data_IF_024849978717
#
_entry.id   IF_024849978717
#
_cell.length_a   1.000
_cell.length_b   1.000
_cell.length_c   1.000
_cell.angle_alpha   90.00
_cell.angle_beta   90.00
_cell.angle_gamma   90.00
#
_symmetry.space_group_name_H-M   'P 1'
#
loop_
_entity.id
_entity.type
_entity.pdbx_description
1 polymer ?
#
# COMPACT_ATOMS: atom_id res chain seq x y z
N UNK A 1 55.94 -55.12 24.37
CA UNK A 1 57.18 -55.25 24.33
C UNK A 1 58.18 -55.01 25.86
N UNK A 2 57.73 -55.00 27.13
CA UNK A 2 58.51 -54.56 28.27
C UNK A 2 58.94 -56.28 28.98
N UNK A 3 58.37 -57.37 28.40
CA UNK A 3 59.17 -58.59 29.10
C UNK A 3 60.52 -58.57 29.13
N UNK A 4 61.92 -59.25 29.52
CA UNK A 4 63.07 -58.74 30.34
C UNK A 4 63.58 -57.74 29.96
N UNK A 5 63.01 -57.21 31.93
CA UNK A 5 64.65 -56.73 33.01
C UNK A 5 63.48 -56.36 34.14
N UNK A 6 63.69 -57.85 34.48
CA UNK A 6 64.50 -57.80 35.79
C UNK A 6 63.86 -59.19 36.63
N UNK A 7 65.29 -60.04 35.78
CA UNK A 7 64.85 -61.43 36.44
C UNK A 7 66.57 -61.94 36.55
N UNK A 8 67.49 -61.04 37.72
CA UNK A 8 68.41 -61.00 37.81
C UNK A 8 68.82 -60.32 39.30
N UNK A 9 67.36 -60.54 39.97
CA UNK A 9 67.74 -60.05 41.76
C UNK A 9 67.19 -61.09 42.73
N UNK A 10 66.83 -61.83 42.58
CA UNK A 10 66.42 -62.97 43.48
C UNK A 10 67.36 -64.70 42.59
N UNK A 11 69.28 -64.48 43.34
CA UNK A 11 69.76 -65.42 43.92
C UNK A 11 71.03 -64.90 44.25
N UNK A 12 70.25 -64.20 45.50
CA UNK A 12 71.28 -63.48 46.78
C UNK A 12 70.70 -63.57 47.98
N UNK A 13 69.88 -64.64 48.38
CA UNK A 13 69.74 -64.67 49.87
C UNK A 13 69.31 -66.66 50.04
N UNK A 14 69.08 -67.16 49.30
CA UNK A 14 68.86 -68.61 49.44
C UNK A 14 70.59 -68.98 49.43
N UNK A 15 71.13 -68.97 50.20
CA UNK A 15 72.37 -70.14 50.81
C UNK A 15 72.24 -70.32 52.12
N UNK A 16 70.90 -71.32 52.72
CA UNK A 16 71.57 -72.64 53.04
C UNK A 16 70.24 -73.27 53.22
N UNK A 17 71.03 -74.34 52.62
CA UNK A 17 69.66 -75.73 52.38
C UNK A 17 69.12 -75.63 51.07
N UNK A 18 69.13 -76.41 50.35
CA UNK A 18 69.48 -76.53 49.02
C UNK A 18 68.00 -77.02 48.28
N UNK A 19 67.33 -77.05 47.86
CA UNK A 19 66.49 -77.90 46.38
C UNK A 19 66.59 -77.17 45.41
N UNK A 20 67.07 -77.74 44.38
CA UNK A 20 67.14 -77.04 42.55
C UNK A 20 65.42 -76.62 42.16
N UNK A 21 65.47 -75.29 42.03
CA UNK A 21 64.69 -74.35 41.72
C UNK A 21 64.44 -75.21 39.94
N UNK A 22 63.76 -75.54 39.63
CA UNK A 22 62.83 -75.65 38.42
C UNK A 22 62.69 -75.00 37.91
N UNK A 23 62.58 -75.00 36.21
CA UNK A 23 61.71 -74.18 35.86
C UNK A 23 60.44 -73.76 35.75
N UNK A 24 59.57 -74.69 36.53
CA UNK A 24 58.24 -75.23 37.27
C UNK A 24 58.21 -74.11 38.17
N UNK A 25 59.04 -73.81 38.79
CA UNK A 25 58.94 -72.56 40.13
C UNK A 25 59.11 -71.32 40.04
N UNK A 26 60.16 -71.15 38.91
CA UNK A 26 60.36 -69.59 38.18
C UNK A 26 58.59 -69.49 37.41
N UNK A 27 58.01 -70.74 36.93
CA UNK A 27 56.91 -70.56 35.91
C UNK A 27 55.76 -69.96 36.77
N UNK A 28 55.68 -70.56 38.30
CA UNK A 28 54.81 -70.63 39.46
C UNK A 28 54.98 -69.20 39.91
N UNK A 29 56.40 -68.46 39.93
CA UNK A 29 56.15 -67.14 40.64
C UNK A 29 55.70 -66.05 40.07
N UNK A 30 56.32 -66.28 38.26
CA UNK A 30 55.65 -65.26 37.21
C UNK A 30 54.47 -65.05 37.08
N UNK A 31 53.01 -66.54 37.57
CA UNK A 31 51.53 -66.73 38.02
C UNK A 31 51.24 -65.31 39.05
N UNK A 32 52.26 -65.30 39.95
CA UNK A 32 51.79 -64.44 41.25
C UNK A 32 52.36 -62.96 40.88
N UNK A 33 53.37 -62.98 39.91
CA UNK A 33 53.78 -61.74 39.41
C UNK A 33 52.29 -60.98 38.60
N UNK A 34 51.86 -62.00 37.59
CA UNK A 34 50.99 -61.84 36.84
C UNK A 34 49.48 -61.24 37.26
N UNK A 35 49.57 -61.97 38.75
CA UNK A 35 47.96 -61.74 39.22
C UNK A 35 48.00 -60.74 40.03
N UNK A 36 49.43 -60.07 40.39
CA UNK A 36 49.83 -58.75 41.10
C UNK A 36 49.67 -57.77 40.44
N UNK A 37 50.39 -57.83 38.99
CA UNK A 37 50.24 -56.80 38.17
C UNK A 37 48.64 -56.68 37.41
N UNK A 38 47.34 -57.29 37.81
CA UNK A 38 46.31 -57.20 37.45
C UNK A 38 45.62 -56.36 38.32
N UNK A 39 45.90 -56.77 39.33
CA UNK A 39 45.62 -56.23 41.36
C UNK A 39 45.89 -54.87 41.23
N UNK A 40 47.26 -54.32 40.97
CA UNK A 40 47.89 -53.21 40.53
C UNK A 40 47.07 -52.16 39.99
N UNK A 41 46.62 -52.29 38.74
CA UNK A 41 45.64 -51.63 38.08
C UNK A 41 44.45 -51.61 38.08
N UNK A 42 44.09 -52.55 39.04
CA UNK A 42 42.48 -52.20 39.51
C UNK A 42 42.29 -51.21 40.64
N UNK A 43 43.72 -51.43 41.89
CA UNK A 43 43.57 -50.59 42.94
C UNK A 43 44.35 -48.94 42.15
N UNK A 44 45.08 -49.06 41.01
CA UNK A 44 45.37 -47.51 40.64
C UNK A 44 44.40 -47.06 40.20
N UNK A 45 42.95 -47.56 39.29
CA UNK A 45 42.05 -47.32 39.07
C UNK A 45 41.06 -46.64 40.00
N UNK A 46 41.07 -47.54 41.15
CA UNK A 46 40.31 -46.82 42.29
C UNK A 46 41.10 -46.04 43.36
N UNK A 47 42.21 -45.64 43.17
CA UNK A 47 43.06 -44.58 43.82
C UNK A 47 42.75 -43.47 42.93
N UNK A 48 42.64 -43.53 41.49
CA UNK A 48 42.30 -42.45 40.80
C UNK A 48 40.81 -41.83 41.09
N UNK A 49 39.69 -42.92 41.41
CA UNK A 49 38.42 -42.53 41.37
C UNK A 49 38.36 -41.01 42.22
N UNK A 50 37.14 -40.47 41.95
CA UNK A 50 36.97 -38.62 42.90
C UNK A 50 36.09 -39.55 43.95
N UNK A 51 35.59 -40.60 44.09
CA UNK A 51 34.87 -41.16 45.30
C UNK A 51 35.91 -41.55 46.51
N UNK A 52 37.10 -41.64 46.36
CA UNK A 52 38.10 -42.70 47.03
C UNK A 52 38.19 -41.77 48.95
N UNK A 53 37.99 -42.33 49.62
CA UNK A 53 38.23 -41.87 50.94
C UNK A 53 39.81 -41.27 51.33
N UNK A 54 40.43 -40.42 52.26
CA UNK A 54 41.97 -40.75 51.87
C UNK A 54 42.16 -41.96 53.59
N UNK A 55 41.20 -42.45 53.82
CA UNK A 55 41.66 -43.72 54.50
C UNK A 55 41.92 -45.04 53.15
N UNK A 56 40.71 -45.01 53.04
CA UNK A 56 41.28 -45.94 51.50
C UNK A 56 41.91 -46.08 50.72
N UNK A 57 42.19 -44.59 50.43
CA UNK A 57 43.62 -44.11 49.54
C UNK A 57 44.76 -44.70 50.59
N UNK A 58 44.94 -44.22 51.56
CA UNK A 58 46.29 -44.68 52.56
C UNK A 58 46.36 -46.11 52.30
N UNK A 59 45.21 -46.98 52.88
CA UNK A 59 45.36 -48.53 52.93
C UNK A 59 45.57 -49.22 51.63
N UNK A 60 45.08 -48.63 50.77
CA UNK A 60 45.24 -49.21 49.14
C UNK A 60 47.02 -48.84 48.84
N UNK A 61 47.47 -47.58 49.24
CA UNK A 61 48.86 -47.56 48.82
C UNK A 61 50.29 -48.22 49.77
N UNK A 62 49.26 -48.20 51.02
CA UNK A 62 49.96 -49.32 51.95
C UNK A 62 50.31 -50.38 51.66
N UNK A 63 49.29 -51.32 50.81
CA UNK A 63 48.77 -52.71 50.64
C UNK A 63 49.92 -52.87 49.16
N UNK A 64 49.91 -52.10 48.44
CA UNK A 64 50.94 -51.90 47.40
C UNK A 64 52.14 -51.73 47.44
N UNK A 65 52.56 -50.90 49.06
CA UNK A 65 54.03 -51.29 49.73
C UNK A 65 54.62 -52.31 49.70
N UNK A 66 53.64 -52.95 50.45
CA UNK A 66 53.80 -53.84 51.70
C UNK A 66 54.06 -55.04 50.61
N UNK A 67 53.39 -55.32 49.64
CA UNK A 67 53.60 -56.46 48.72
C UNK A 67 55.13 -56.13 48.09
N UNK A 68 55.25 -54.55 47.37
CA UNK A 68 56.71 -54.77 46.89
C UNK A 68 57.80 -54.73 47.54
N UNK A 69 58.03 -54.52 49.04
CA UNK A 69 58.65 -54.89 49.90
C UNK A 69 58.94 -56.45 50.12
N UNK A 70 57.79 -57.35 50.33
CA UNK A 70 57.95 -58.53 50.60
C UNK A 70 57.99 -59.57 49.22
N UNK A 71 58.40 -59.23 47.73
CA UNK A 71 58.46 -59.61 46.27
C UNK A 71 59.45 -60.39 46.96
N UNK A 72 60.78 -59.48 47.08
CA UNK A 72 61.98 -60.29 46.79
C UNK A 72 62.76 -61.37 47.91
N UNK A 73 61.91 -61.04 48.92
CA UNK A 73 62.02 -62.12 50.12
C UNK A 73 60.98 -63.12 50.81
N UNK A 74 59.74 -63.02 50.65
CA UNK A 74 58.72 -64.03 51.07
C UNK A 74 58.65 -65.18 50.21
N UNK A 75 58.24 -66.15 50.39
CA UNK A 75 57.83 -67.35 49.61
C UNK A 75 56.70 -67.36 49.37
N UNK A 76 56.17 -68.10 48.05
CA UNK A 76 55.57 -68.11 47.22
C UNK A 76 54.06 -68.05 47.51
N UNK A 77 53.73 -69.02 48.77
CA UNK A 77 53.15 -69.22 49.77
C UNK A 77 52.49 -67.86 50.62
N UNK A 78 53.48 -67.31 51.29
CA UNK A 78 53.10 -65.71 51.41
C UNK A 78 52.69 -64.89 50.75
N UNK A 79 53.20 -65.04 49.55
CA UNK A 79 53.02 -63.50 48.52
C UNK A 79 51.32 -63.90 47.84
N UNK A 80 51.02 -65.37 47.58
CA UNK A 80 49.47 -65.53 47.40
C UNK A 80 48.60 -65.30 48.54
N UNK A 81 49.14 -65.41 49.93
CA UNK A 81 48.13 -65.13 51.22
C UNK A 81 47.92 -63.40 51.11
N UNK A 82 49.14 -62.56 50.64
CA UNK A 82 49.55 -60.94 51.13
C UNK A 82 47.98 -60.74 49.71
N UNK A 83 48.56 -61.05 48.09
CA UNK A 83 46.74 -60.94 47.12
C UNK A 83 45.77 -61.06 47.60
N UNK A 84 45.71 -62.19 48.15
CA UNK A 84 44.45 -62.50 48.91
C UNK A 84 43.59 -61.81 49.36
N UNK A 85 44.28 -61.52 50.78
CA UNK A 85 44.15 -59.85 51.64
C UNK A 85 43.82 -59.03 50.96
N UNK A 86 44.96 -58.47 50.34
CA UNK A 86 44.90 -57.24 49.28
C UNK A 86 43.25 -56.89 48.23
N UNK A 87 43.07 -57.99 48.08
CA UNK A 87 41.68 -58.63 47.51
C UNK A 87 40.31 -58.83 48.21
N UNK A 88 40.54 -58.90 48.92
CA UNK A 88 39.62 -58.56 50.00
C UNK A 88 39.20 -56.98 50.48
N UNK A 89 40.58 -56.80 50.73
CA UNK A 89 40.65 -55.23 50.96
C UNK A 89 40.46 -54.45 50.45
N UNK A 90 40.90 -54.29 48.56
CA UNK A 90 40.39 -54.03 47.75
C UNK A 90 38.55 -54.33 47.64
N UNK A 91 38.27 -55.05 47.41
CA UNK A 91 36.74 -55.60 47.24
C UNK A 91 36.15 -54.74 48.54
N UNK A 92 36.51 -54.48 49.51
CA UNK A 92 36.00 -53.58 50.84
C UNK A 92 35.89 -52.20 50.20
N UNK A 93 37.16 -52.08 49.39
CA UNK A 93 36.90 -50.05 49.04
C UNK A 93 35.97 -49.72 48.13
N UNK A 94 36.26 -50.97 47.32
CA UNK A 94 35.30 -51.23 45.93
C UNK A 94 34.17 -50.77 46.68
N UNK A 95 33.12 -51.93 47.30
CA UNK A 95 32.09 -51.73 48.12
C UNK A 95 32.02 -50.09 48.17
N UNK A 96 32.71 -49.57 49.34
CA UNK A 96 32.81 -48.10 49.27
C UNK A 96 32.51 -47.15 48.77
N UNK A 97 33.24 -46.91 47.66
CA UNK A 97 33.87 -46.47 46.53
C UNK A 97 32.05 -46.91 45.63
N UNK A 98 31.70 -48.14 45.31
CA UNK A 98 30.16 -47.80 44.47
C UNK A 98 29.15 -46.63 45.73
N UNK A 99 28.93 -47.07 47.05
CA UNK A 99 28.09 -46.42 48.03
C UNK A 99 28.46 -44.63 47.93
N UNK A 100 29.55 -44.80 47.61
CA UNK A 100 29.57 -43.10 47.85
C UNK A 100 29.49 -42.46 46.22
N UNK A 101 29.66 -43.20 45.16
CA UNK A 101 29.24 -42.74 43.81
C UNK A 101 27.99 -42.49 43.93
N UNK A 102 27.29 -43.81 44.37
CA UNK A 102 25.51 -43.97 44.80
C UNK A 102 24.94 -42.66 45.18
N UNK A 103 25.35 -42.01 46.61
CA UNK A 103 25.58 -41.21 46.87
C UNK A 103 25.37 -39.72 46.42
N UNK A 104 26.50 -39.61 46.03
CA UNK A 104 26.59 -38.13 44.62
C UNK A 104 25.91 -38.31 43.68
N UNK A 105 25.39 -39.43 43.66
CA UNK A 105 24.91 -39.65 42.20
C UNK A 105 23.09 -39.31 42.46
N UNK A 106 22.71 -39.54 43.88
CA UNK A 106 21.65 -39.39 44.28
C UNK A 106 21.49 -37.34 44.24
N UNK A 107 22.48 -37.01 44.91
CA UNK A 107 22.37 -35.63 45.13
C UNK A 107 22.57 -35.01 43.71
N UNK A 108 23.38 -35.32 42.77
CA UNK A 108 23.25 -34.48 41.67
C UNK A 108 21.85 -34.67 40.67
N UNK A 109 21.78 -35.80 40.84
CA UNK A 109 20.02 -36.55 39.92
C UNK A 109 19.02 -35.30 40.74
N UNK A 110 18.82 -35.03 42.09
CA UNK A 110 17.72 -34.30 42.98
C UNK A 110 18.58 -32.31 42.46
N UNK A 111 19.26 -32.45 42.42
CA UNK A 111 19.82 -31.01 41.77
C UNK A 111 19.56 -30.87 39.99
N UNK A 112 19.76 -31.84 39.16
CA UNK A 112 19.19 -32.11 38.14
C UNK A 112 17.59 -31.87 37.68
N UNK A 113 16.87 -32.56 38.74
CA UNK A 113 15.37 -32.62 38.23
C UNK A 113 14.81 -31.15 39.15
N UNK A 114 15.49 -30.07 39.79
CA UNK A 114 14.96 -28.94 40.09
C UNK A 114 15.55 -28.15 38.72
N UNK A 115 16.75 -28.29 38.63
CA UNK A 115 17.71 -27.60 36.92
C UNK A 115 16.31 -27.81 36.21
N UNK A 116 15.71 -29.27 35.99
CA UNK A 116 14.38 -29.54 34.72
C UNK A 116 13.65 -28.60 34.81
N UNK A 117 12.75 -28.37 36.12
CA UNK A 117 12.14 -27.59 36.03
C UNK A 117 12.13 -26.31 35.88
N UNK A 118 13.11 -25.61 36.31
CA UNK A 118 13.22 -24.33 35.61
C UNK A 118 13.41 -24.18 34.09
N UNK A 119 14.15 -25.70 33.72
CA UNK A 119 14.15 -25.36 32.00
C UNK A 119 12.43 -25.46 31.44
N UNK A 120 11.98 -26.35 32.14
CA UNK A 120 10.59 -26.40 32.19
C UNK A 120 9.42 -25.23 32.06
N UNK A 121 9.57 -24.57 33.21
CA UNK A 121 9.04 -23.37 33.09
C UNK A 121 9.92 -22.23 32.28
N UNK A 122 10.91 -22.69 31.64
CA UNK A 122 11.60 -21.68 30.59
C UNK A 122 10.55 -21.56 29.18
N UNK A 123 10.70 -22.90 29.24
CA UNK A 123 9.97 -23.44 27.68
C UNK A 123 8.54 -23.09 27.57
N UNK A 124 7.74 -22.56 29.15
CA UNK A 124 6.55 -21.78 28.73
C UNK A 124 6.41 -20.77 28.48
N UNK A 125 7.65 -19.91 28.16
CA UNK A 125 7.26 -18.66 28.18
C UNK A 125 7.10 -18.27 27.10
N UNK A 126 6.33 -17.57 26.41
CA UNK A 126 6.46 -16.47 25.25
C UNK A 126 7.86 -16.66 24.13
N UNK A 127 7.50 -16.79 22.69
CA UNK A 127 8.58 -16.82 21.76
C UNK A 127 9.51 -17.86 21.86
N UNK A 128 8.79 -19.21 22.64
CA UNK A 128 9.71 -20.41 22.58
C UNK A 128 9.48 -21.30 21.38
N UNK A 129 10.69 -21.35 20.75
CA UNK A 129 10.09 -22.11 19.19
C UNK A 129 10.03 -23.84 19.32
N UNK A 130 9.54 -24.17 19.04
CA UNK A 130 8.17 -25.51 18.77
C UNK A 130 9.17 -26.35 19.03
N UNK A 131 10.03 -26.70 18.14
CA UNK A 131 11.34 -27.44 18.40
C UNK A 131 11.92 -27.51 19.90
N UNK A 132 12.09 -26.23 20.32
CA UNK A 132 12.90 -26.43 21.67
C UNK A 132 12.15 -26.91 22.77
N UNK A 133 10.64 -26.67 22.64
CA UNK A 133 9.54 -27.50 23.76
C UNK A 133 9.75 -29.09 23.69
N UNK A 134 9.45 -29.66 22.34
CA UNK A 134 9.86 -30.93 21.50
C UNK A 134 11.52 -31.69 21.95
N UNK A 135 12.19 -30.52 22.52
CA UNK A 135 13.69 -31.16 23.16
C UNK A 135 13.71 -31.60 24.56
N UNK A 136 12.98 -29.86 25.32
CA UNK A 136 12.64 -30.15 26.92
C UNK A 136 11.57 -31.93 27.26
N UNK A 137 10.40 -32.07 26.22
CA UNK A 137 9.79 -33.09 26.69
C UNK A 137 10.67 -34.38 26.66
N UNK A 138 11.64 -34.56 25.65
CA UNK A 138 12.97 -35.40 25.17
C UNK A 138 13.43 -35.47 26.91
N UNK A 139 14.03 -34.53 27.14
CA UNK A 139 14.54 -34.39 27.84
C UNK A 139 14.26 -35.23 29.55
N UNK A 140 12.98 -34.78 29.40
CA UNK A 140 12.37 -35.61 30.66
C UNK A 140 11.74 -37.39 30.52
N UNK A 141 11.77 -37.55 29.52
CA UNK A 141 12.24 -39.09 29.15
C UNK A 141 13.70 -39.30 29.54
N UNK A 142 14.36 -38.43 29.40
CA UNK A 142 16.14 -39.52 29.94
C UNK A 142 15.94 -38.91 31.07
N UNK A 143 15.25 -38.00 31.86
CA UNK A 143 15.41 -37.76 33.36
C UNK A 143 14.94 -38.82 33.93
N UNK A 144 13.87 -38.89 34.27
CA UNK A 144 12.92 -40.59 34.48
C UNK A 144 14.08 -41.51 34.28
N UNK A 145 14.50 -42.06 33.19
CA UNK A 145 15.36 -42.49 33.07
C UNK A 145 16.10 -43.14 34.05
N UNK A 146 16.79 -41.99 34.60
CA UNK A 146 18.04 -41.89 35.97
C UNK A 146 17.43 -41.93 37.26
N UNK A 147 16.08 -41.97 37.00
CA UNK A 147 15.42 -42.67 39.19
C UNK A 147 16.55 -43.51 39.59
N UNK A 148 16.80 -44.70 39.24
CA UNK A 148 17.85 -45.71 39.52
C UNK A 148 18.64 -45.68 39.38
N UNK A 149 19.55 -44.55 38.61
CA UNK A 149 21.04 -44.74 38.72
C UNK A 149 22.12 -44.72 40.00
N UNK A 150 22.99 -45.39 39.94
CA UNK A 150 23.53 -45.30 41.38
C UNK A 150 25.14 -44.43 40.44
N UNK A 151 25.55 -44.30 39.24
CA UNK A 151 26.32 -43.55 38.39
C UNK A 151 26.27 -42.48 38.32
N UNK A 152 27.36 -41.32 38.36
CA UNK A 152 27.22 -39.84 38.90
C UNK A 152 26.96 -39.19 37.04
N UNK A 153 28.09 -40.47 35.86
CA UNK A 153 28.28 -40.03 34.65
C UNK A 153 26.79 -40.03 33.30
N UNK A 154 26.03 -40.48 33.73
CA UNK A 154 25.38 -40.45 33.13
C UNK A 154 24.23 -38.90 33.55
N UNK A 155 24.41 -39.04 35.03
CA UNK A 155 23.46 -37.93 35.20
C UNK A 155 24.43 -36.49 34.68
N UNK A 156 25.69 -36.16 34.66
CA UNK A 156 25.83 -35.39 34.14
C UNK A 156 26.20 -35.19 32.99
N UNK A 157 25.78 -36.06 31.69
CA UNK A 157 25.94 -35.99 30.75
C UNK A 157 24.37 -35.31 30.34
N UNK A 158 23.41 -35.47 31.07
CA UNK A 158 22.22 -34.86 30.92
C UNK A 158 22.25 -33.86 31.46
N UNK A 159 23.06 -33.37 32.43
CA UNK A 159 22.84 -32.19 32.64
C UNK A 159 23.36 -30.80 31.68
N UNK A 160 24.22 -31.74 30.55
CA UNK A 160 25.28 -30.99 30.41
C UNK A 160 24.22 -30.76 28.43
N UNK A 161 23.55 -31.34 28.53
CA UNK A 161 22.24 -32.10 27.40
C UNK A 161 21.74 -30.28 27.57
N UNK A 162 20.77 -30.45 28.95
CA UNK A 162 20.03 -29.36 29.40
C UNK A 162 20.69 -27.53 29.43
N UNK A 163 22.03 -28.00 30.22
CA UNK A 163 22.58 -26.47 29.75
C UNK A 163 23.08 -25.64 27.98
N UNK A 164 23.23 -26.77 27.47
CA UNK A 164 23.01 -26.14 26.11
C UNK A 164 21.59 -26.13 25.41
N UNK A 165 20.48 -27.05 26.18
CA UNK A 165 19.20 -26.72 25.21
C UNK A 165 18.62 -25.56 25.70
N UNK A 166 18.93 -24.61 27.35
CA UNK A 166 18.79 -23.61 27.94
C UNK A 166 19.57 -22.37 27.42
N UNK A 167 20.54 -22.57 26.63
CA UNK A 167 21.47 -21.64 26.23
C UNK A 167 20.62 -21.00 24.62
N UNK A 168 20.20 -22.73 24.38
CA UNK A 168 19.69 -22.64 22.69
C UNK A 168 18.64 -21.98 22.96
N UNK A 169 17.24 -22.14 23.44
CA UNK A 169 16.10 -21.37 24.03
C UNK A 169 16.56 -19.93 24.26
N UNK A 170 17.34 -19.63 25.16
CA UNK A 170 17.36 -17.98 24.93
C UNK A 170 17.93 -17.51 23.97
N UNK A 171 18.84 -17.95 23.12
CA UNK A 171 19.27 -17.17 22.23
C UNK A 171 17.95 -17.42 20.73
N UNK A 172 17.09 -18.57 20.63
CA UNK A 172 15.93 -18.05 19.77
C UNK A 172 15.02 -17.23 20.15
N UNK A 173 14.70 -17.43 21.23
CA UNK A 173 13.29 -16.56 22.21
C UNK A 173 13.96 -15.18 21.94
N UNK A 174 15.44 -14.99 22.21
CA UNK A 174 15.84 -13.29 21.49
C UNK A 174 15.38 -13.26 20.40
N UNK A 175 15.51 -13.88 19.36
CA UNK A 175 16.17 -13.56 17.84
C UNK A 175 14.61 -13.87 17.58
N UNK A 176 13.58 -14.53 18.11
CA UNK A 176 11.98 -13.88 17.84
C UNK A 176 11.38 -12.86 18.20
N UNK A 177 11.69 -12.22 19.70
CA UNK A 177 11.52 -11.24 19.84
C UNK A 177 12.27 -10.25 19.28
N UNK A 178 13.40 -10.14 18.88
CA UNK A 178 13.53 -8.76 17.73
C UNK A 178 12.86 -8.70 16.19
N UNK A 179 12.62 -10.30 15.56
CA UNK A 179 11.38 -10.39 14.42
C UNK A 179 10.31 -9.66 14.64
N UNK A 180 9.76 -10.15 15.85
CA UNK A 180 8.34 -9.80 16.10
C UNK A 180 8.78 -8.21 16.43
N UNK A 181 9.77 -7.67 17.46
CA UNK A 181 9.86 -5.74 17.00
C UNK A 181 10.16 -5.50 16.04
N UNK A 182 10.28 -6.36 15.04
CA UNK A 182 10.27 -5.48 13.44
C UNK A 182 8.98 -5.56 12.78
N UNK A 183 8.68 -6.64 12.78
CA UNK A 183 7.23 -6.90 12.62
C UNK A 183 6.12 -6.19 13.05
N UNK A 184 6.50 -5.57 14.04
CA UNK A 184 5.48 -4.18 14.85
C UNK A 184 5.69 -3.20 14.54
N UNK A 185 7.15 -2.94 13.80
CA UNK A 185 7.61 -1.35 13.10
C UNK A 185 6.98 -1.40 12.06
N UNK A 186 6.61 -2.75 10.65
CA UNK A 186 5.92 -2.79 9.44
C UNK A 186 4.64 -2.51 9.85
N UNK A 187 3.71 -2.90 10.66
CA UNK A 187 2.31 -2.89 11.32
C UNK A 187 2.23 -1.51 11.53
N UNK A 188 3.46 -0.93 11.80
CA UNK A 188 3.00 0.53 12.33
C UNK A 188 3.21 1.28 11.09
N UNK A 189 4.20 0.94 10.41
CA UNK A 189 4.14 1.55 8.55
C UNK A 189 2.97 1.41 7.97
N UNK A 190 2.56 0.08 7.99
CA UNK A 190 1.21 -0.12 7.13
C UNK A 190 -0.13 0.58 7.88
N UNK A 191 -0.20 1.28 9.16
CA UNK A 191 -1.01 1.91 9.89
C UNK A 191 -0.84 3.38 9.21
N UNK A 192 0.29 3.52 9.01
CA UNK A 192 0.61 5.10 8.75
C UNK A 192 0.12 5.05 7.05
N UNK A 193 1.02 4.70 6.29
CA UNK A 193 0.69 4.17 4.84
C UNK A 193 -0.99 4.68 4.67
N UNK A 194 -1.73 3.89 5.03
CA UNK A 194 -3.54 3.54 5.30
C UNK A 194 -3.82 5.03 5.37
N UNK A 195 -3.79 5.56 5.97
CA UNK A 195 -3.90 6.73 6.31
C UNK A 195 -3.46 8.32 5.11
N UNK A 196 -2.80 7.69 4.05
CA UNK A 196 -2.56 8.72 3.18
C UNK A 196 -3.73 8.96 2.29
N UNK A 197 -3.82 10.44 1.66
CA UNK A 197 -4.82 10.31 0.46
C UNK A 197 -4.88 9.52 -0.75
N UNK A 198 -3.87 9.24 -1.20
CA UNK A 198 -3.39 8.33 -2.54
C UNK A 198 -3.37 7.10 -2.83
N UNK A 199 -3.75 6.36 -1.68
CA UNK A 199 -3.43 4.97 -1.00
C UNK A 199 -5.48 4.10 -1.62
N UNK A 200 -5.36 3.55 -2.41
CA UNK A 200 -6.54 3.63 -3.10
C UNK A 200 -7.56 2.18 -1.99
N UNK A 201 -8.99 2.34 -1.80
CA UNK A 201 -9.53 1.44 -0.70
C UNK A 201 -8.87 -0.04 -0.90
N UNK A 202 -9.14 -0.19 -2.00
CA UNK A 202 -8.09 -1.78 -2.07
C UNK A 202 -6.93 -2.07 -1.50
N UNK A 203 -6.08 -1.17 -1.25
CA UNK A 203 -4.94 -1.29 -1.03
C UNK A 203 -5.10 -1.11 0.39
N UNK A 204 -5.80 -0.28 1.16
CA UNK A 204 -6.44 0.04 2.36
C UNK A 204 -6.65 -1.06 3.11
N UNK A 205 -7.57 -2.20 2.29
CA UNK A 205 -8.00 -3.42 2.51
C UNK A 205 -6.73 -4.57 2.91
N UNK A 206 -5.84 -4.28 2.08
CA UNK A 206 -5.09 -5.25 1.68
C UNK A 206 -3.96 -4.62 3.24
N UNK A 207 -3.69 -3.47 3.37
CA UNK A 207 -2.82 -3.12 4.10
C UNK A 207 -3.59 -3.18 5.97
N UNK A 208 -4.80 -3.18 5.98
CA UNK A 208 -5.57 -3.66 6.87
C UNK A 208 -5.51 -5.27 7.57
N UNK A 209 -5.84 -6.38 6.34
CA UNK A 209 -5.65 -7.74 6.33
C UNK A 209 -3.69 -8.15 7.03
N UNK A 210 -3.13 -7.24 6.15
CA UNK A 210 -1.31 -7.44 6.73
C UNK A 210 -1.30 -6.99 7.92
N UNK A 211 -1.96 -6.10 8.78
CA UNK A 211 -1.96 -5.46 10.32
C UNK A 211 -2.09 -6.77 11.19
N UNK A 212 -3.13 -7.26 10.50
CA UNK A 212 -4.23 -8.35 11.50
C UNK A 212 -3.00 -9.39 11.18
N UNK A 213 -2.62 -9.95 10.00
CA UNK A 213 -2.04 -11.14 10.15
C UNK A 213 -0.35 -11.14 10.83
N UNK A 214 0.18 -9.91 10.63
CA UNK A 214 1.22 -8.92 11.91
C UNK A 214 1.34 -9.61 13.09
N UNK A 215 -0.27 -9.33 13.91
CA UNK A 215 -0.37 -9.07 15.03
C UNK A 215 -0.72 -10.53 15.51
N UNK A 216 -0.85 -11.64 14.67
CA UNK A 216 -0.97 -13.16 15.33
C UNK A 216 0.39 -13.20 15.86
N UNK A 217 1.50 -12.41 15.93
CA UNK A 217 2.72 -12.90 16.59
C UNK A 217 3.07 -12.12 17.43
N UNK A 218 2.83 -10.98 17.81
CA UNK A 218 2.98 -10.02 18.67
C UNK A 218 3.26 -10.57 20.69
N UNK A 219 1.66 -11.70 20.24
CA UNK A 219 2.41 -11.82 22.12
C UNK A 219 3.13 -13.21 22.28
N UNK A 220 3.06 -14.27 21.18
CA UNK A 220 3.32 -15.43 20.91
C UNK A 220 3.75 -15.73 19.81
N UNK A 221 5.23 -16.59 19.54
CA UNK A 221 5.62 -16.88 18.12
C UNK A 221 6.32 -18.21 18.56
N UNK A 222 6.29 -18.86 17.37
CA UNK A 222 6.48 -20.49 17.60
C UNK A 222 7.80 -20.81 17.23
N UNK A 223 8.11 -19.80 15.78
CA UNK A 223 8.65 -20.41 14.83
C UNK A 223 9.37 -19.18 14.06
N UNK A 224 10.60 -19.24 13.70
CA UNK A 224 11.63 -17.98 13.39
C UNK A 224 11.45 -18.18 12.09
N UNK A 225 11.41 -19.13 11.16
CA UNK A 225 11.17 -19.20 9.71
C UNK A 225 9.73 -18.58 8.99
N UNK A 226 8.79 -18.51 9.77
CA UNK A 226 7.18 -18.25 9.79
C UNK A 226 7.66 -16.83 10.27
N UNK A 227 7.71 -16.52 10.77
CA UNK A 227 7.83 -15.20 11.42
C UNK A 227 8.65 -14.18 10.39
N UNK A 228 9.50 -14.35 10.22
CA UNK A 228 10.59 -13.94 8.76
C UNK A 228 9.74 -14.03 7.70
N UNK A 229 9.28 -15.08 7.29
CA UNK A 229 8.81 -14.84 5.93
C UNK A 229 7.51 -14.20 6.01
N UNK A 230 6.84 -13.90 7.31
CA UNK A 230 5.58 -12.87 7.10
C UNK A 230 6.29 -11.19 7.28
N UNK A 231 7.41 -10.98 7.62
CA UNK A 231 8.37 -9.91 7.64
C UNK A 231 8.94 -9.72 6.19
N UNK A 232 8.87 -10.62 5.33
CA UNK A 232 9.50 -10.37 4.12
C UNK A 232 8.56 -9.74 3.31
N UNK A 233 6.71 -10.82 3.97
CA UNK A 233 5.77 -10.45 2.73
C UNK A 233 5.02 -8.72 3.21
N UNK A 234 4.82 -8.95 4.40
CA UNK A 234 4.69 -7.45 4.76
C UNK A 234 5.34 -6.19 4.64
N UNK A 235 6.93 -6.31 4.64
CA UNK A 235 7.90 -5.74 3.82
C UNK A 235 7.50 -4.87 2.31
N UNK A 236 7.30 -6.56 1.47
CA UNK A 236 7.13 -6.35 -0.06
C UNK A 236 5.77 -5.38 -0.25
N UNK A 237 4.79 -5.70 0.49
CA UNK A 237 3.52 -5.60 0.17
C UNK A 237 3.57 -3.48 0.72
N UNK A 238 4.10 -3.36 1.84
CA UNK A 238 4.23 -1.54 2.21
C UNK A 238 5.11 -0.96 0.99
N UNK A 239 6.41 -2.14 0.75
CA UNK A 239 7.21 -1.27 -0.28
C UNK A 239 6.11 -1.10 -1.64
N UNK A 240 5.52 -2.31 -2.39
CA UNK A 240 4.83 -1.91 -3.46
C UNK A 240 3.86 -0.87 -3.26
N UNK A 241 3.17 -0.43 -2.36
CA UNK A 241 1.94 0.07 -2.10
C UNK A 241 2.40 1.36 -1.89
N UNK A 242 3.80 2.05 -1.37
CA UNK A 242 4.66 3.23 -0.93
C UNK A 242 5.00 3.88 -2.54
N UNK A 243 5.49 2.68 -3.23
CA UNK A 243 5.70 3.32 -4.67
C UNK A 243 4.33 3.66 -5.31
N UNK A 244 3.40 2.40 -5.72
CA UNK A 244 2.34 3.09 -6.01
C UNK A 244 1.40 4.30 -5.61
N UNK A 245 1.58 4.12 -4.31
CA UNK A 245 0.99 5.82 -4.26
C UNK A 245 1.90 7.06 -4.02
N UNK A 246 3.40 6.75 -4.67
CA UNK A 246 3.76 7.98 -4.96
C UNK A 246 3.79 8.50 -6.24
N UNK A 247 3.38 7.19 -7.24
CA UNK A 247 3.27 7.53 -8.51
C UNK A 247 1.90 8.04 -8.58
N UNK A 248 0.77 7.36 -7.75
CA UNK A 248 -0.64 8.39 -8.24
C UNK A 248 -0.23 10.18 -7.18
N UNK A 249 -0.27 9.81 -6.58
CA UNK A 249 0.22 11.39 -6.19
C UNK A 249 0.61 12.60 -6.88
N UNK A 250 2.28 11.79 -7.47
CA UNK A 250 2.42 12.55 -8.73
C UNK A 250 1.90 12.92 -9.71
N UNK A 251 1.12 11.95 -10.23
CA UNK A 251 0.10 11.98 -11.41
C UNK A 251 -0.93 13.11 -11.20
N UNK A 252 -1.64 13.00 -9.73
CA UNK A 252 -2.85 14.35 -9.46
C UNK A 252 -1.88 15.38 -9.49
N UNK A 253 -0.71 15.78 -8.92
CA UNK A 253 0.17 16.82 -8.78
C UNK A 253 0.49 17.23 -10.21
N UNK A 254 0.58 16.52 -11.18
CA UNK A 254 0.85 16.82 -12.69
C UNK A 254 -0.65 17.41 -13.71
N UNK A 255 -1.31 16.74 -13.17
CA UNK A 255 -3.29 16.55 -14.19
C UNK A 255 -4.24 16.89 -13.54
N UNK A 256 -4.37 16.76 -11.84
CA UNK A 256 -5.62 17.26 -11.68
C UNK A 256 -6.24 18.64 -11.56
N UNK A 257 -5.67 19.84 -11.97
CA UNK A 257 -6.10 20.56 -12.23
C UNK A 257 -6.58 21.15 -13.29
N UNK A 258 -5.87 20.57 -14.60
CA UNK A 258 -6.19 20.71 -15.88
C UNK A 258 -7.24 19.66 -16.03
N UNK A 259 -7.10 18.51 -15.55
CA UNK A 259 -8.85 17.40 -15.61
C UNK A 259 -9.94 18.51 -14.84
N UNK A 260 -9.77 19.07 -13.64
CA UNK A 260 -10.62 19.82 -13.37
C UNK A 260 -11.39 20.99 -14.38
N UNK A 261 -10.31 21.81 -14.88
CA UNK A 261 -10.63 22.73 -15.98
C UNK A 261 -10.96 22.04 -17.23
N UNK A 262 -11.09 21.18 -17.73
CA UNK A 262 -11.28 20.72 -18.86
C UNK A 262 -12.80 19.54 -18.87
N UNK A 263 -13.02 19.37 -17.45
CA UNK A 263 -14.52 18.67 -16.74
C UNK A 263 -15.27 20.10 -17.04
N UNK A 264 -14.62 20.86 -16.26
CA UNK A 264 -15.69 22.00 -16.80
C UNK A 264 -16.45 22.71 -18.04
N UNK A 265 -14.86 22.40 -18.97
CA UNK A 265 -15.08 23.57 -20.26
C UNK A 265 -16.23 22.36 -21.14
N UNK A 266 -15.89 20.81 -20.46
CA UNK A 266 -16.87 19.54 -21.40
C UNK A 266 -18.82 19.90 -20.73
N UNK A 267 -18.28 20.03 -19.43
CA UNK A 267 -19.71 20.34 -19.15
C UNK A 267 -20.13 21.50 -19.82
N UNK A 268 -19.84 22.57 -19.80
CA UNK A 268 -19.89 23.52 -20.90
C UNK A 268 -20.72 23.58 -22.31
N UNK A 269 -19.33 22.41 -22.72
CA UNK A 269 -20.30 22.20 -24.36
C UNK A 269 -20.96 21.29 -24.22
N UNK A 270 -21.19 20.43 -23.24
CA UNK A 270 -22.84 19.40 -22.87
C UNK A 270 -24.06 20.63 -23.43
N UNK A 271 -23.87 21.91 -22.19
CA UNK A 271 -25.04 22.17 -21.94
C UNK A 271 -25.22 23.32 -22.96
N UNK A 272 -24.71 24.20 -24.12
CA UNK A 272 -24.30 25.19 -24.32
C UNK A 272 -23.99 24.91 -26.36
N UNK A 273 -23.12 23.63 -26.32
CA UNK A 273 -22.87 23.11 -27.69
C UNK A 273 -24.23 22.60 -28.57
N UNK A 274 -24.31 23.16 -29.38
CA UNK A 274 -24.92 22.15 -30.51
C UNK A 274 -24.34 21.00 -31.01
N UNK A 275 -24.78 20.07 -30.42
CA UNK A 275 -24.29 18.34 -30.05
C UNK A 275 -25.11 17.53 -30.28
N UNK A 276 -25.33 16.72 -31.06
CA UNK A 276 -25.90 15.36 -31.64
C UNK A 276 -26.21 14.54 -30.08
N UNK A 277 -27.06 13.80 -29.97
CA UNK A 277 -27.61 12.83 -29.07
C UNK A 277 -26.57 11.80 -28.76
N UNK A 278 -26.08 11.55 -29.85
CA UNK A 278 -24.87 10.25 -29.74
C UNK A 278 -23.35 11.51 -29.74
N UNK A 279 -23.21 12.32 -29.53
CA UNK A 279 -22.25 13.11 -29.41
C UNK A 279 -21.99 13.32 -28.10
N UNK A 280 -23.51 13.66 -27.50
CA UNK A 280 -23.46 13.90 -25.80
C UNK A 280 -23.61 12.92 -24.97
N UNK A 281 -23.74 11.65 -25.53
CA UNK A 281 -23.61 10.55 -25.04
C UNK A 281 -21.66 10.38 -24.78
N UNK A 282 -21.22 9.97 -25.86
CA UNK A 282 -19.83 10.22 -25.88
C UNK A 282 -18.62 11.11 -24.87
N UNK A 283 -19.29 12.18 -25.45
CA UNK A 283 -18.53 13.11 -24.16
C UNK A 283 -19.34 13.18 -23.18
N UNK A 284 -20.08 12.89 -22.48
CA UNK A 284 -20.41 12.23 -21.05
C UNK A 284 -20.14 11.38 -20.50
N UNK A 285 -19.79 10.01 -21.55
CA UNK A 285 -18.76 8.59 -21.15
C UNK A 285 -17.44 8.88 -20.77
N UNK A 286 -16.66 9.70 -21.54
CA UNK A 286 -15.35 10.34 -21.37
C UNK A 286 -15.32 11.35 -20.45
N UNK A 287 -15.97 11.98 -19.82
CA UNK A 287 -16.27 12.48 -18.88
C UNK A 287 -16.41 12.30 -17.83
N UNK A 288 -17.20 11.25 -17.44
CA UNK A 288 -17.80 10.29 -16.59
C UNK A 288 -16.15 9.35 -15.93
N UNK A 289 -15.59 8.89 -17.15
CA UNK A 289 -14.24 8.49 -16.71
C UNK A 289 -13.21 9.36 -16.38
N UNK A 290 -12.73 10.75 -16.73
CA UNK A 290 -12.01 10.90 -16.34
C UNK A 290 -12.44 12.00 -14.35
N UNK A 291 -14.28 11.98 -14.46
CA UNK A 291 -14.26 12.40 -13.18
C UNK A 291 -14.04 10.85 -12.25
N UNK A 292 -14.46 9.42 -12.25
CA UNK A 292 -13.50 8.78 -11.74
C UNK A 292 -12.60 8.47 -11.39
N UNK A 293 -11.80 8.74 -12.09
CA UNK A 293 -10.42 9.15 -12.08
C UNK A 293 -10.18 10.12 -10.60
N UNK A 294 -10.42 11.05 -11.16
CA UNK A 294 -10.29 12.14 -9.90
C UNK A 294 -10.88 11.59 -8.29
N UNK A 295 -12.13 10.87 -8.46
CA UNK A 295 -12.38 10.05 -7.23
C UNK A 295 -11.77 9.11 -6.88
N UNK A 296 -10.31 8.51 -7.36
CA UNK A 296 -9.67 7.71 -7.27
C UNK A 296 -10.39 5.74 -7.50
N UNK A 297 -11.13 6.11 -8.34
CA UNK A 297 -12.31 4.74 -8.32
C UNK A 297 -11.64 4.18 -9.47
N UNK A 298 -11.64 2.33 -9.46
CA UNK A 298 -10.57 1.38 -10.05
C UNK A 298 -9.26 1.87 -10.76
N UNK A 299 -8.63 3.25 -9.73
CA UNK A 299 -7.73 4.02 -10.49
C UNK A 299 -6.22 2.61 -10.66
N UNK A 300 -5.57 3.60 -11.65
CA UNK A 300 -4.34 2.92 -11.84
C UNK A 300 -3.49 3.97 -11.66
N UNK A 301 -2.00 4.55 -11.62
CA UNK A 301 -1.47 5.03 -11.79
C UNK A 301 -0.96 5.61 -13.38
N UNK A 302 -0.86 6.64 -13.91
CA UNK A 302 -1.26 6.92 -14.48
C UNK A 302 -2.63 7.57 -15.35
N UNK A 303 -4.00 7.02 -14.74
CA UNK A 303 -4.92 6.60 -15.72
C UNK A 303 -5.91 8.06 -15.63
N UNK A 304 -5.19 9.13 -14.36
CA UNK A 304 -5.51 10.16 -14.71
C UNK A 304 -4.69 11.23 -15.70
N UNK A 305 -3.66 11.21 -15.73
CA UNK A 305 -3.07 11.86 -17.52
C UNK A 305 -3.79 11.06 -18.58
N UNK A 306 -3.80 9.94 -18.86
CA UNK A 306 -4.48 9.05 -20.07
C UNK A 306 -5.77 9.43 -20.45
N UNK A 307 -7.09 9.98 -18.96
CA UNK A 307 -8.04 9.87 -19.18
C UNK A 307 -8.81 11.65 -19.77
N UNK A 308 -7.57 12.83 -19.03
CA UNK A 308 -7.32 13.46 -19.01
C UNK A 308 -6.93 13.91 -20.79
N UNK A 309 -6.18 13.36 -21.81
CA UNK A 309 -5.74 13.34 -23.01
C UNK A 309 -6.69 12.62 -23.48
N UNK A 310 -7.43 11.45 -23.38
CA UNK A 310 -8.70 11.25 -24.29
C UNK A 310 -9.51 12.33 -24.10
N UNK A 311 -9.96 12.98 -22.93
CA UNK A 311 -11.03 13.90 -23.18
C UNK A 311 -11.00 14.64 -23.82
N UNK A 312 -9.56 15.35 -23.72
CA UNK A 312 -8.54 16.35 -24.39
C UNK A 312 -9.29 16.25 -26.12
N UNK A 313 -8.79 15.46 -26.44
CA UNK A 313 -9.18 15.07 -27.67
C UNK A 313 -10.42 14.84 -28.17
N UNK A 314 -11.60 14.59 -27.44
CA UNK A 314 -12.78 14.26 -27.84
C UNK A 314 -13.41 15.59 -27.58
N UNK A 315 -12.61 16.49 -27.03
CA UNK A 315 -13.38 18.15 -26.19
C UNK A 315 -13.15 18.63 -27.68
N UNK A 316 -11.92 18.64 -28.02
CA UNK A 316 -11.89 19.57 -28.89
C UNK A 316 -12.44 19.54 -30.50
N UNK A 317 -12.29 17.63 -30.51
CA UNK A 317 -13.25 17.38 -32.13
C UNK A 317 -14.40 17.98 -31.82
N UNK A 318 -14.87 17.81 -30.91
CA UNK A 318 -16.57 17.96 -30.71
C UNK A 318 -16.70 19.59 -30.51
N UNK A 319 -15.82 20.05 -30.00
CA UNK A 319 -16.44 21.42 -29.72
C UNK A 319 -15.81 22.04 -31.18
N UNK A 320 -15.33 22.06 -32.11
CA UNK A 320 -14.78 22.39 -33.41
C UNK A 320 -15.76 21.82 -34.50
N UNK A 321 -17.05 20.48 -34.61
CA UNK A 321 -17.77 20.43 -35.09
C UNK A 321 -19.26 21.12 -34.65
N UNK A 322 -19.36 21.66 -33.43
CA UNK A 322 -20.21 22.20 -32.58
C UNK A 322 -20.13 23.71 -33.16
N UNK A 323 -18.81 24.18 -33.18
CA UNK A 323 -19.11 25.62 -33.22
C UNK A 323 -18.94 25.61 -35.52
N UNK A 324 -18.98 24.61 -35.91
CA UNK A 324 -18.97 24.84 -37.08
C UNK A 324 -20.40 24.67 -37.26
N UNK A 325 -21.28 23.91 -36.78
CA UNK A 325 -22.88 23.69 -37.04
C UNK A 325 -23.27 25.24 -36.47
N UNK A 326 -22.79 25.64 -35.53
CA UNK A 326 -23.51 26.74 -35.05
C UNK A 326 -22.83 28.42 -35.98
N UNK A 327 -21.93 27.93 -37.02
CA UNK A 327 -21.27 29.02 -37.73
C UNK A 327 -22.30 29.16 -38.79
N UNK A 328 -22.69 27.66 -39.71
CA UNK A 328 -23.57 27.56 -40.61
C UNK A 328 -24.95 27.80 -40.87
N UNK A 329 -25.53 27.00 -39.23
CA UNK A 329 -26.81 27.78 -38.99
C UNK A 329 -27.05 29.26 -38.86
N UNK A 330 -25.82 30.34 -38.62
CA UNK A 330 -25.83 31.74 -38.73
C UNK A 330 -25.72 32.25 -39.81
N UNK A 331 -25.08 31.53 -40.47
CA UNK A 331 -24.60 31.63 -42.15
C UNK A 331 -26.46 31.61 -42.79
N UNK A 332 -27.01 30.52 -42.64
CA UNK A 332 -28.17 30.42 -43.36
C UNK A 332 -29.71 30.76 -42.62
N UNK A 333 -29.45 31.30 -41.26
CA UNK A 333 -30.43 32.23 -40.76
C UNK A 333 -29.93 33.76 -41.56
N UNK A 334 -28.90 33.85 -41.72
CA UNK A 334 -28.78 35.82 -42.57
C UNK A 334 -29.17 35.40 -43.89
N UNK A 335 -29.37 34.21 -44.58
CA UNK A 335 -29.15 34.01 -45.98
C UNK A 335 -30.91 33.63 -45.73
N UNK A 336 -31.62 33.59 -45.24
CA UNK A 336 -33.18 33.61 -45.14
C UNK A 336 -33.82 34.62 -44.59
N UNK A 337 -33.06 35.59 -43.80
CA UNK A 337 -33.35 36.87 -43.53
C UNK A 337 -32.94 37.60 -44.39
N UNK A 338 -32.01 37.99 -45.55
CA UNK A 338 -31.67 38.74 -46.76
C UNK A 338 -32.69 38.31 -47.72
N UNK A 339 -33.19 37.03 -47.99
CA UNK A 339 -34.16 36.19 -49.27
C UNK A 339 -35.51 36.94 -48.49
N UNK A 340 -36.00 36.82 -47.17
CA UNK A 340 -37.12 37.23 -46.50
C UNK A 340 -37.61 38.59 -47.09
N UNK A 341 -36.11 39.98 -46.67
CA UNK A 341 -36.49 40.67 -46.99
C UNK A 341 -36.75 41.48 -48.57
N UNK A 342 -35.85 40.86 -49.26
CA UNK A 342 -36.31 41.17 -50.74
C UNK A 342 -37.32 40.37 -51.39
N UNK A 343 -38.19 39.43 -50.72
CA UNK A 343 -39.19 39.11 -50.97
C UNK A 343 -40.40 40.32 -50.53
N UNK A 344 -40.20 40.77 -49.31
CA UNK A 344 -41.11 41.56 -48.75
C UNK A 344 -40.78 43.03 -49.71
N UNK A 345 -39.80 43.43 -49.89
CA UNK A 345 -39.35 44.71 -51.14
C UNK A 345 -40.10 44.18 -51.98
N UNK A 346 -40.03 43.24 -52.76
CA UNK A 346 -40.65 43.03 -54.03
C UNK A 346 -42.56 42.60 -54.25
N UNK A 347 -43.00 42.20 -52.68
CA UNK A 347 -44.22 42.23 -52.53
C UNK A 347 -44.49 44.09 -52.15
N UNK A 348 -44.01 44.47 -51.63
CA UNK A 348 -44.27 46.28 -51.92
C UNK A 348 -44.33 46.66 -52.99
N UNK A 349 -43.05 46.55 -53.88
CA UNK A 349 -43.05 46.78 -55.25
C UNK A 349 -44.45 46.69 -56.07
N UNK A 350 -44.51 45.49 -55.87
CA UNK A 350 -46.26 44.69 -56.63
C UNK A 350 -47.42 45.41 -55.80
N UNK A 351 -47.68 45.61 -55.02
CA UNK A 351 -48.65 46.51 -54.08
C UNK A 351 -48.38 48.20 -54.74
N UNK A 352 -47.09 48.43 -54.54
CA UNK A 352 -46.94 50.12 -55.00
C UNK A 352 -47.59 50.02 -56.42
N UNK A 353 -47.24 48.77 -57.63
CA UNK A 353 -47.63 49.04 -58.76
C UNK A 353 -49.12 48.75 -59.36
N UNK A 354 -49.63 47.90 -58.54
CA UNK A 354 -51.27 47.99 -58.76
C UNK A 354 -51.96 48.90 -58.16
N UNK A 355 -51.47 49.88 -56.92
CA UNK A 355 -52.08 51.23 -56.71
C UNK A 355 -51.68 52.17 -57.74
N UNK A 356 -50.47 52.20 -58.09
CA UNK A 356 -49.95 53.33 -59.41
C UNK A 356 -51.27 52.67 -60.66
N UNK A 357 -51.57 51.58 -60.63
CA UNK A 357 -52.45 51.11 -61.99
C UNK A 357 -53.87 51.69 -61.77
N UNK A 358 -54.37 51.26 -60.98
CA UNK A 358 -55.69 51.58 -60.14
C UNK A 358 -55.46 53.28 -60.07
N UNK A 359 -54.84 53.93 -59.93
CA UNK A 359 -54.95 55.01 -60.20
C UNK A 359 -54.53 55.82 -61.98
N UNK A 360 -54.02 55.10 -62.33
CA UNK A 360 -54.02 55.15 -63.55
C UNK A 360 -55.32 54.94 -64.84
N UNK A 361 -55.84 53.64 -64.30
CA UNK A 361 -57.34 53.21 -64.49
C UNK A 361 -58.40 54.13 -64.39
N UNK A 362 -58.35 54.88 -62.71
CA UNK A 362 -59.13 55.87 -61.93
C UNK A 362 -59.21 57.01 -62.66
N UNK A 363 -58.09 57.79 -63.20
CA UNK A 363 -57.89 58.71 -64.60
C UNK A 363 -58.51 58.57 -65.24
N UNK A 364 -58.45 57.17 -66.44
CA UNK A 364 -58.86 56.81 -67.78
C UNK A 364 -60.35 57.11 -67.78
N UNK A 365 -61.06 56.28 -66.32
CA UNK A 365 -62.27 56.48 -65.88
C UNK A 365 -62.86 57.94 -65.60
N UNK A 366 -62.60 58.51 -65.35
CA UNK A 366 -62.88 60.23 -65.16
C UNK A 366 -62.74 60.88 -66.55
N UNK A 367 -61.95 60.24 -67.58
CA UNK A 367 -61.49 61.13 -68.89
C UNK A 367 -62.86 60.35 -70.07
N UNK A 368 -63.92 59.44 -69.64
CA UNK A 368 -65.25 58.94 -70.49
C UNK A 368 -66.63 59.40 -70.09
N UNK A 369 -66.89 59.79 -68.77
CA UNK A 369 -68.02 60.18 -68.27
C UNK A 369 -68.44 61.64 -67.78
N UNK A 370 -67.85 62.78 -68.66
CA UNK A 370 -69.17 63.64 -68.44
C UNK A 370 -69.13 64.52 -69.96
N UNK A 371 -69.96 64.57 -70.69
CA UNK A 371 -70.45 65.72 -71.51
C UNK A 371 -72.27 65.21 -71.35
N UNK A 372 -73.10 66.34 -71.06
CA UNK A 372 -74.24 66.55 -71.63
C UNK A 372 -75.54 66.43 -70.00
N UNK A 373 -75.44 67.46 -69.19
CA UNK A 373 -76.73 68.51 -69.33
C UNK A 373 -77.62 67.88 -68.35
N UNK A 374 -78.13 68.54 -67.40
CA UNK A 374 -77.92 69.89 -67.01
C UNK A 374 -78.88 69.90 -65.46
N UNK A 375 -78.53 71.29 -64.90
CA UNK A 375 -79.50 71.87 -63.38
C UNK A 375 -79.91 71.13 -62.34
N UNK A 376 -79.46 71.63 -61.23
CA UNK A 376 -79.90 73.25 -60.67
C UNK A 376 -79.23 72.89 -59.36
N UNK A 377 -78.51 74.44 -58.67
CA UNK A 377 -78.48 74.87 -57.41
C UNK A 377 -77.61 73.88 -56.86
N UNK A 378 -76.52 74.95 -56.25
CA UNK A 378 -76.51 76.19 -55.46
C UNK A 378 -74.80 76.11 -54.96
N UNK A 379 -73.88 77.37 -54.74
CA UNK A 379 -73.03 78.15 -53.89
C UNK A 379 -72.03 77.74 -55.24
N UNK A 380 -71.28 78.87 -54.57
CA UNK A 380 -70.34 79.57 -55.65
C UNK A 380 -68.61 79.74 -54.46
N UNK A 381 -67.68 79.52 -55.35
CA UNK A 381 -66.97 81.07 -55.76
C UNK A 381 -65.23 80.44 -55.57
N UNK A 382 -64.73 80.76 -57.13
CA UNK A 382 -63.37 80.75 -57.43
C UNK A 382 -62.66 79.20 -57.71
N UNK A 383 -62.52 79.08 -58.80
CA UNK A 383 -61.80 79.35 -60.21
C UNK A 383 -60.26 79.53 -60.00
N UNK A 384 -59.81 78.49 -60.62
CA UNK A 384 -58.35 77.88 -61.10
C UNK A 384 -56.97 78.34 -61.20
N UNK A 385 -55.70 77.48 -60.81
CA UNK A 385 -54.83 76.85 -61.51
C UNK A 385 -53.87 78.14 -61.15
N UNK A 386 -52.69 77.92 -60.59
CA UNK A 386 -51.58 77.10 -61.07
C UNK A 386 -50.42 77.09 -59.85
N UNK A 387 -49.81 76.20 -60.17
CA UNK A 387 -48.39 76.00 -59.78
C UNK A 387 -47.73 76.38 -58.17
N UNK A 388 -47.05 75.69 -57.71
CA UNK A 388 -46.24 76.38 -57.08
C UNK A 388 -46.89 75.17 -55.38
N UNK A 389 -45.85 74.26 -54.74
CA UNK A 389 -45.17 74.26 -53.58
C UNK A 389 -46.06 74.31 -52.60
N UNK A 390 -46.57 73.72 -51.60
CA UNK A 390 -47.27 73.86 -50.43
C UNK A 390 -45.84 73.90 -49.54
N UNK A 391 -45.33 75.39 -49.61
CA UNK A 391 -44.35 75.68 -48.59
C UNK A 391 -44.59 75.30 -46.80
N UNK A 392 -43.25 74.66 -46.26
CA UNK A 392 -42.91 74.57 -45.33
C UNK A 392 -43.01 76.00 -44.17
N UNK A 393 -44.09 76.18 -43.69
CA UNK A 393 -43.84 77.47 -43.17
C UNK A 393 -42.90 77.93 -41.75
N UNK A 394 -42.42 78.99 -42.11
CA UNK A 394 -41.00 79.13 -41.05
C UNK A 394 -40.75 80.09 -40.20
N UNK A 395 -40.97 79.95 -38.95
CA UNK A 395 -41.25 80.82 -37.63
C UNK A 395 -39.72 80.69 -37.14
N UNK A 396 -38.97 82.19 -37.15
CA UNK A 396 -37.91 81.63 -36.44
C UNK A 396 -36.18 80.37 -36.79
N UNK A 397 -36.51 80.00 -38.33
CA UNK A 397 -35.15 79.08 -38.82
C UNK A 397 -35.85 78.05 -38.31
N UNK A 398 -37.44 77.92 -37.77
CA UNK A 398 -37.80 76.10 -37.84
C UNK A 398 -38.84 76.15 -38.73
N UNK A 399 -39.04 74.80 -39.39
CA UNK A 399 -40.01 74.39 -41.05
C UNK A 399 -41.38 73.75 -39.88
N UNK A 400 -41.84 74.17 -39.82
CA UNK A 400 -43.04 73.38 -39.63
C UNK A 400 -43.46 72.80 -40.42
N UNK A 401 -44.03 71.25 -39.78
CA UNK A 401 -44.37 70.59 -41.16
C UNK A 401 -46.41 70.47 -41.16
N UNK A 402 -46.75 70.69 -42.62
CA UNK A 402 -47.82 70.90 -43.06
C UNK A 402 -48.99 70.27 -41.94
N UNK A 403 -50.16 70.73 -42.06
CA UNK A 403 -51.51 70.20 -41.31
C UNK A 403 -51.64 68.84 -41.68
N UNK A 404 -51.99 68.14 -40.94
CA UNK A 404 -52.15 66.54 -41.32
C UNK A 404 -50.74 65.61 -41.58
N UNK A 405 -49.31 66.28 -41.03
CA UNK A 405 -47.81 65.67 -41.38
C UNK A 405 -47.42 65.81 -40.32
N UNK A 406 -46.36 65.03 -40.37
CA UNK A 406 -45.23 65.21 -39.39
C UNK A 406 -43.92 64.64 -40.06
N UNK A 407 -42.75 65.20 -39.82
CA UNK A 407 -41.27 64.80 -39.59
C UNK A 407 -40.54 63.50 -39.48
N UNK A 408 -40.37 62.52 -40.08
CA UNK A 408 -40.10 61.32 -39.80
C UNK A 408 -38.17 61.40 -39.98
N UNK A 409 -37.27 60.80 -39.13
CA UNK A 409 -35.90 60.88 -38.95
C UNK A 409 -36.06 59.06 -39.24
N UNK A 410 -35.66 58.50 -40.62
CA UNK A 410 -35.74 57.52 -40.65
C UNK A 410 -34.74 56.52 -40.00
N UNK A 411 -33.71 57.29 -39.49
CA UNK A 411 -32.17 56.64 -39.09
C UNK A 411 -32.62 56.31 -37.71
N UNK A 412 -34.03 57.06 -36.80
CA UNK A 412 -34.10 56.60 -35.73
C UNK A 412 -35.55 56.10 -35.56
N UNK A 413 -36.72 56.21 -36.18
CA UNK A 413 -37.89 56.10 -36.42
C UNK A 413 -38.86 57.02 -35.40
N UNK A 414 -38.39 58.29 -35.43
CA UNK A 414 -38.40 59.31 -34.23
C UNK A 414 -39.46 60.34 -35.27
N UNK A 415 -40.32 60.69 -35.01
CA UNK A 415 -41.48 61.54 -35.53
C UNK A 415 -41.55 63.17 -34.60
N UNK A 416 -41.51 64.01 -35.73
CA UNK A 416 -41.39 65.54 -34.97
C UNK A 416 -42.02 66.41 -35.81
N UNK A 417 -42.50 67.29 -35.32
CA UNK A 417 -43.82 68.71 -35.98
C UNK A 417 -43.37 69.90 -36.39
N UNK A 418 -41.65 69.94 -36.23
CA UNK A 418 -41.17 70.74 -36.54
C UNK A 418 -39.25 70.95 -36.53
N UNK A 419 -38.78 70.86 -37.30
CA UNK A 419 -37.59 70.69 -37.84
C UNK A 419 -36.83 71.98 -38.31
N UNK A 420 -35.18 72.20 -37.97
CA UNK A 420 -34.51 73.25 -38.66
C UNK A 420 -34.23 72.75 -40.03
N UNK A 421 -33.84 71.46 -40.91
CA UNK A 421 -33.59 71.14 -41.96
C UNK A 421 -34.57 69.90 -42.46
N UNK A 422 -35.51 70.63 -42.88
CA UNK A 422 -36.10 69.63 -43.79
C UNK A 422 -35.66 68.48 -44.22
N UNK A 423 -34.88 68.79 -45.48
CA UNK A 423 -34.15 67.68 -46.27
C UNK A 423 -33.63 66.29 -45.58
N UNK A 424 -33.55 66.49 -44.01
CA UNK A 424 -32.73 65.54 -43.67
C UNK A 424 -34.00 64.50 -43.18
N UNK A 425 -35.26 65.07 -43.26
CA UNK A 425 -36.30 63.85 -42.63
C UNK A 425 -37.48 63.97 -43.55
N UNK A 426 -38.24 62.44 -43.86
CA UNK A 426 -39.58 62.41 -44.32
C UNK A 426 -40.96 62.97 -44.35
N UNK A 427 -40.96 63.91 -44.85
CA UNK A 427 -42.80 63.95 -44.23
C UNK A 427 -43.31 62.79 -44.80
N UNK A 428 -44.20 62.60 -43.52
CA UNK A 428 -45.47 61.31 -43.61
C UNK A 428 -46.85 61.96 -42.95
N UNK A 429 -47.72 61.17 -43.21
CA UNK A 429 -49.10 61.61 -42.53
C UNK A 429 -48.69 61.46 -40.80
N UNK A 430 -50.00 61.94 -40.33
CA UNK A 430 -50.16 61.85 -39.06
C UNK A 430 -50.91 60.41 -38.93
N UNK A 431 -51.73 59.47 -39.60
CA UNK A 431 -51.95 58.34 -39.89
C UNK A 431 -50.60 57.44 -39.81
N UNK A 432 -50.01 57.77 -40.70
CA UNK A 432 -48.37 56.70 -40.63
C UNK A 432 -47.43 57.24 -39.32
N UNK A 433 -47.45 58.28 -38.98
CA UNK A 433 -46.69 58.83 -37.87
C UNK A 433 -47.30 57.64 -36.32
N UNK A 434 -48.27 57.25 -36.53
CA UNK A 434 -48.73 56.43 -35.17
C UNK A 434 -47.90 55.05 -35.48
N UNK A 435 -47.26 54.80 -35.83
CA UNK A 435 -46.41 53.40 -36.51
C UNK A 435 -44.80 54.04 -35.78
N UNK A 436 -44.86 55.33 -35.47
CA UNK A 436 -43.54 55.19 -34.55
C UNK A 436 -43.52 56.10 -33.92
N UNK A 437 -42.13 56.27 -32.95
CA UNK A 437 -42.02 57.07 -31.69
C UNK A 437 -42.30 58.16 -31.83
N UNK A 438 -43.00 59.42 -30.75
CA UNK A 438 -42.83 60.46 -30.96
C UNK A 438 -41.05 60.88 -30.39
N UNK A 439 -40.21 61.45 -31.39
CA UNK A 439 -39.18 62.06 -30.85
C UNK A 439 -39.13 63.22 -29.79
N UNK A 440 -37.96 63.24 -28.92
CA UNK A 440 -37.52 63.70 -28.02
C UNK A 440 -37.42 65.70 -28.55
N UNK A 441 -37.51 66.71 -28.07
CA UNK A 441 -37.40 68.18 -28.54
C UNK A 441 -35.04 67.97 -28.82
N UNK A 442 -34.52 68.09 -29.71
CA UNK A 442 -32.91 68.27 -29.51
C UNK A 442 -32.31 69.49 -30.76
N UNK A 443 -32.79 70.32 -30.29
CA UNK A 443 -32.12 71.41 -30.87
C UNK A 443 -32.55 71.81 -32.55
N UNK A 444 -32.37 70.51 -33.26
CA UNK A 444 -32.80 70.65 -34.45
C UNK A 444 -33.77 70.10 -34.88
N UNK A 445 -34.61 69.16 -33.62
CA UNK A 445 -36.29 68.32 -34.20
C UNK A 445 -36.80 68.85 -32.54
N UNK A 446 -38.47 69.21 -33.24
CA UNK A 446 -39.02 69.56 -31.84
C UNK A 446 -40.37 68.82 -32.27
N UNK A 447 -40.98 68.37 -30.99
CA UNK A 447 -42.39 68.07 -31.40
C UNK A 447 -43.61 68.56 -31.82
#
# INVERSE_FOLDING_TARGET
MKLKRTLLGIIFSFSTVGIMATAVDAESYQEVYDQQDQQEKQIQAALDSKFISADDYKLLEKELEHFNEAKESETRQSLRAMIAEEEKQFLEVQERLDVKEAEAAKVEHAQLTKDFSSLEEKGEEPFVVAKDAQQIESLKDELTNLDSTEKVQPIRTLASKMDELSTQIGDNQTQLIQLVDELKELHQSAEELSKNQYVLASDKEALENDEKENAQFFEDADDVEVVESRINDSKALIDGLQTKQQETEQDFKENEGQANELLQSASSLLSKGDLTTEEKEALQEVSQTLSNSLELKDYEPGNLAENYSVLQTKHDDLSDKSNERIAEAKKKAEQEAAEAKKRAEQEAAKKAEKAAQEKAEAKKRASQQSDNNSSKSNNSSSTKSNDSTSSTTVSGGWHQAPAGHKYLKVSSGKTYGQVKNPGNFSLITVEEAAKYSPGHGNGYAKQ
#
